data_IF_932977240186
#
_entry.id   IF_932977240186
#
_cell.length_a   1.000
_cell.length_b   1.000
_cell.length_c   1.000
_cell.angle_alpha   90.00
_cell.angle_beta   90.00
_cell.angle_gamma   90.00
#
_symmetry.space_group_name_H-M   'P 1'
#
loop_
_entity.id
_entity.type
_entity.pdbx_description
1 polymer ?
#
# COMPACT_ATOMS: atom_id res chain seq x y z
N UNK A 1 17.98 25.11 -25.01
CA UNK A 1 16.42 25.06 -24.89
C UNK A 1 16.47 25.23 -23.51
N UNK A 2 15.18 25.96 -23.42
CA UNK A 2 14.73 26.57 -22.17
C UNK A 2 14.86 25.93 -20.48
N UNK A 3 15.64 25.61 -19.91
CA UNK A 3 16.24 25.34 -18.56
C UNK A 3 14.82 25.47 -17.90
N UNK A 4 14.01 24.37 -17.02
CA UNK A 4 13.29 24.41 -15.87
C UNK A 4 13.90 24.23 -14.64
N UNK A 5 13.07 25.18 -13.39
CA UNK A 5 13.58 25.32 -12.48
C UNK A 5 12.70 24.24 -11.61
N UNK A 6 12.80 23.26 -10.79
CA UNK A 6 12.03 22.52 -9.97
C UNK A 6 11.74 20.94 -10.83
N UNK A 7 12.04 21.00 -11.94
CA UNK A 7 12.28 20.20 -12.40
C UNK A 7 11.78 18.65 -12.33
N UNK A 8 12.68 18.23 -11.29
CA UNK A 8 12.27 17.25 -10.13
C UNK A 8 10.53 16.85 -9.72
N UNK A 9 10.34 18.16 -9.28
CA UNK A 9 8.64 18.09 -8.81
C UNK A 9 8.12 17.82 -9.74
N UNK A 10 8.16 17.79 -10.71
CA UNK A 10 7.08 17.83 -11.95
C UNK A 10 7.32 16.24 -12.51
N UNK A 11 8.78 15.59 -12.11
CA UNK A 11 8.83 14.50 -12.30
C UNK A 11 8.27 13.30 -11.17
N UNK A 12 8.28 14.12 -9.95
CA UNK A 12 7.74 13.31 -9.09
C UNK A 12 6.09 13.37 -8.92
N UNK A 13 5.60 14.69 -9.04
CA UNK A 13 3.75 14.67 -9.77
C UNK A 13 4.04 13.47 -11.09
N UNK A 14 4.54 13.45 -11.96
CA UNK A 14 4.35 12.26 -13.09
C UNK A 14 3.95 10.78 -12.23
N UNK A 15 5.28 10.92 -11.51
CA UNK A 15 5.23 9.58 -10.40
C UNK A 15 4.08 9.22 -9.72
N UNK A 16 3.29 10.51 -9.21
CA UNK A 16 2.11 10.44 -8.12
C UNK A 16 0.70 9.92 -9.09
N UNK A 17 0.71 10.70 -10.31
CA UNK A 17 -0.05 10.55 -11.66
C UNK A 17 -0.75 8.90 -11.91
N UNK A 18 1.13 8.64 -12.32
CA UNK A 18 1.05 7.08 -12.22
C UNK A 18 0.10 6.37 -10.91
N UNK A 19 0.33 6.36 -9.59
CA UNK A 19 0.18 5.91 -8.66
C UNK A 19 -1.48 6.29 -8.38
N UNK A 20 -2.07 6.85 -8.61
CA UNK A 20 -3.26 7.77 -8.46
C UNK A 20 -3.99 6.22 -9.62
N UNK A 21 -3.77 6.47 -10.80
CA UNK A 21 -4.08 5.37 -12.14
C UNK A 21 -3.87 4.02 -11.61
N UNK A 22 -2.89 3.78 -10.94
CA UNK A 22 -2.58 2.02 -10.59
C UNK A 22 -3.67 2.19 -9.78
N UNK A 23 -4.19 3.07 -8.16
CA UNK A 23 -5.46 2.68 -7.15
C UNK A 23 -6.42 2.77 -8.28
N UNK A 24 -6.32 3.80 -8.73
CA UNK A 24 -7.64 3.56 -9.64
C UNK A 24 -8.20 2.36 -10.49
N UNK A 25 -7.18 1.95 -11.23
CA UNK A 25 -7.50 0.18 -11.45
C UNK A 25 -8.04 -0.65 -10.62
N UNK A 26 -6.97 -0.96 -9.81
CA UNK A 26 -7.23 -1.45 -8.21
C UNK A 26 -8.77 -1.81 -7.77
N UNK A 27 -8.96 -0.59 -7.50
CA UNK A 27 -10.40 0.08 -6.82
C UNK A 27 -11.61 0.06 -7.69
N UNK A 28 -11.36 -0.01 -9.41
CA UNK A 28 -12.39 -0.45 -10.09
C UNK A 28 -13.37 -1.42 -10.10
N UNK A 29 -12.61 -2.68 -9.84
CA UNK A 29 -13.35 -4.66 -9.28
C UNK A 29 -14.16 -4.33 -8.48
N UNK A 30 -13.63 -3.42 -7.47
CA UNK A 30 -14.59 -3.22 -5.86
C UNK A 30 -15.46 -2.29 -5.81
N UNK A 31 -15.77 -1.15 -6.71
CA UNK A 31 -16.21 -0.39 -6.68
C UNK A 31 -17.80 -0.69 -7.96
N UNK A 32 -16.99 -1.72 -8.56
CA UNK A 32 -18.09 -2.66 -9.41
C UNK A 32 -18.64 -4.02 -9.32
N UNK A 33 -18.58 -4.18 -8.07
CA UNK A 33 -18.85 -5.56 -7.61
C UNK A 33 -20.21 -6.11 -7.74
N UNK A 34 -21.54 -5.10 -7.06
CA UNK A 34 -22.39 -5.05 -6.80
C UNK A 34 -22.79 -5.45 -8.41
N UNK A 35 -22.59 -4.95 -9.11
CA UNK A 35 -23.10 -4.88 -10.67
C UNK A 35 -22.79 -6.01 -11.21
N UNK A 36 -21.26 -6.23 -11.31
CA UNK A 36 -20.54 -7.61 -11.77
C UNK A 36 -20.99 -8.77 -11.13
N UNK A 37 -21.47 -9.31 -9.66
CA UNK A 37 -22.44 -10.19 -9.13
C UNK A 37 -23.74 -10.23 -9.75
N UNK A 38 -24.45 -9.37 -10.42
CA UNK A 38 -25.60 -9.29 -10.63
C UNK A 38 -25.82 -9.78 -11.81
N UNK A 39 -25.17 -8.94 -12.99
CA UNK A 39 -24.88 -9.49 -14.04
C UNK A 39 -24.07 -10.71 -14.80
N UNK A 40 -23.27 -11.01 -14.11
CA UNK A 40 -22.29 -11.99 -14.57
C UNK A 40 -22.91 -13.31 -13.57
N UNK A 41 -23.47 -13.69 -12.55
CA UNK A 41 -24.12 -14.37 -11.51
C UNK A 41 -23.08 -15.08 -10.89
N UNK A 42 -21.97 -13.71 -10.32
CA UNK A 42 -20.63 -14.19 -9.71
C UNK A 42 -21.12 -14.78 -7.87
N UNK A 43 -21.06 -15.40 -7.39
CA UNK A 43 -21.10 -15.59 -6.35
C UNK A 43 -19.93 -14.68 -5.28
N UNK A 44 -20.50 -14.90 -4.06
CA UNK A 44 -19.26 -14.10 -3.53
C UNK A 44 -17.58 -14.63 -3.32
N UNK A 45 -18.25 -16.10 -2.90
CA UNK A 45 -16.70 -16.86 -3.34
C UNK A 45 -15.93 -16.76 -4.59
N UNK A 46 -16.57 -16.86 -5.70
CA UNK A 46 -15.99 -16.75 -7.08
C UNK A 46 -15.71 -15.15 -6.86
N UNK A 47 -15.84 -14.14 -6.40
CA UNK A 47 -15.61 -12.75 -5.75
C UNK A 47 -14.47 -12.62 -5.19
N UNK A 48 -14.25 -13.67 -4.09
CA UNK A 48 -12.95 -13.71 -3.75
C UNK A 48 -11.83 -14.26 -4.38
N UNK A 49 -12.14 -15.18 -5.16
CA UNK A 49 -11.21 -15.98 -5.99
C UNK A 49 -10.42 -14.81 -6.77
N UNK A 50 -11.58 -13.90 -7.41
CA UNK A 50 -10.93 -12.67 -8.61
C UNK A 50 -10.19 -11.76 -7.65
N UNK A 51 -10.14 -11.73 -6.47
CA UNK A 51 -9.69 -10.86 -5.47
C UNK A 51 -7.91 -11.30 -5.21
N UNK A 52 -8.51 -12.46 -5.18
CA UNK A 52 -7.07 -13.17 -4.27
C UNK A 52 -6.14 -13.35 -5.58
N UNK A 53 -7.10 -13.51 -6.66
CA UNK A 53 -5.99 -13.48 -8.13
C UNK A 53 -4.77 -12.56 -8.43
N UNK A 54 -5.36 -11.40 -8.09
CA UNK A 54 -4.94 -10.02 -8.03
C UNK A 54 -3.65 -10.16 -7.12
N UNK A 55 -4.26 -9.93 -5.85
CA UNK A 55 -3.52 -9.77 -4.44
C UNK A 55 -2.31 -11.30 -4.34
N UNK A 56 -2.92 -12.53 -5.01
CA UNK A 56 -1.05 -13.69 -5.02
C UNK A 56 -0.40 -13.24 -6.29
N UNK A 57 -1.05 -12.87 -7.48
CA UNK A 57 -0.27 -12.37 -8.41
C UNK A 57 0.56 -11.09 -7.57
N UNK A 58 0.29 -9.87 -7.76
CA UNK A 58 0.90 -9.09 -6.79
C UNK A 58 2.04 -9.33 -6.14
N UNK A 59 1.62 -10.31 -4.78
CA UNK A 59 2.72 -10.51 -4.28
C UNK A 59 4.11 -11.49 -4.59
N UNK A 60 3.59 -12.33 -5.80
CA UNK A 60 4.76 -13.25 -6.40
C UNK A 60 5.69 -12.16 -6.89
N UNK A 61 5.11 -11.29 -7.55
CA UNK A 61 5.41 -10.51 -9.07
C UNK A 61 6.47 -9.12 -8.58
N UNK A 62 6.22 -9.17 -6.79
CA UNK A 62 6.93 -7.55 -6.36
C UNK A 62 8.42 -8.02 -6.45
N UNK A 63 9.34 -9.23 -6.30
CA UNK A 63 10.36 -9.15 -5.96
C UNK A 63 11.20 -9.59 -7.39
N UNK A 64 10.04 -9.62 -8.81
CA UNK A 64 10.28 -10.38 -9.87
C UNK A 64 10.58 -8.72 -11.07
N UNK A 65 9.61 -8.16 -10.33
CA UNK A 65 9.46 -7.08 -10.43
C UNK A 65 10.75 -5.39 -10.27
N UNK A 66 10.75 -5.89 -9.10
CA UNK A 66 11.66 -4.86 -8.44
C UNK A 66 13.30 -5.52 -9.58
N UNK A 67 13.38 -6.55 -9.66
CA UNK A 67 14.53 -7.29 -9.90
C UNK A 67 14.67 -6.20 -11.61
N UNK A 68 13.69 -6.92 -12.55
CA UNK A 68 13.47 -6.32 -13.61
C UNK A 68 13.32 -4.67 -14.25
N UNK A 69 13.10 -3.90 -13.01
CA UNK A 69 13.14 -2.75 -13.27
C UNK A 69 14.41 -2.12 -13.02
N UNK A 70 15.51 -3.00 -11.98
CA UNK A 70 16.99 -2.62 -12.20
C UNK A 70 17.45 -3.39 -13.29
N UNK A 71 17.07 -3.81 -14.30
CA UNK A 71 17.65 -4.79 -15.45
C UNK A 71 17.44 -3.72 -16.49
N UNK A 72 16.26 -3.08 -16.46
CA UNK A 72 15.53 -2.59 -17.76
C UNK A 72 15.73 -0.92 -17.14
N UNK A 73 16.35 -0.71 -15.92
CA UNK A 73 16.34 0.45 -15.88
C UNK A 73 14.74 1.50 -15.66
N UNK A 74 14.72 2.46 -14.98
CA UNK A 74 13.41 2.79 -14.51
C UNK A 74 12.47 3.17 -15.45
N UNK A 75 12.61 3.88 -16.32
CA UNK A 75 12.16 4.54 -17.60
C UNK A 75 11.14 3.35 -18.56
N UNK A 76 12.18 2.31 -18.83
CA UNK A 76 11.87 1.29 -19.70
C UNK A 76 10.77 0.30 -18.93
N UNK A 77 11.56 -0.09 -17.70
CA UNK A 77 11.09 -0.65 -16.59
C UNK A 77 9.60 -1.00 -16.26
N UNK A 78 9.38 0.58 -16.08
CA UNK A 78 8.19 1.25 -15.17
C UNK A 78 7.03 1.06 -16.45
N UNK A 79 7.19 1.62 -17.75
CA UNK A 79 6.68 1.99 -18.62
C UNK A 79 5.98 0.48 -19.56
N UNK A 80 7.24 -0.60 -19.52
CA UNK A 80 6.46 -2.02 -19.60
C UNK A 80 5.44 -2.57 -18.42
N UNK A 81 5.60 -2.15 -17.71
CA UNK A 81 4.99 -2.45 -16.73
C UNK A 81 3.67 -1.47 -16.85
N UNK A 82 3.18 -0.39 -16.85
CA UNK A 82 2.61 0.03 -16.73
C UNK A 82 1.61 0.10 -18.15
N UNK A 83 1.64 -0.60 -19.44
CA UNK A 83 1.20 -0.70 -20.61
C UNK A 83 0.71 -1.89 -20.28
N UNK A 84 1.78 -2.73 -19.66
CA UNK A 84 0.64 -4.30 -19.40
C UNK A 84 -0.29 -4.18 -18.41
N UNK A 85 -0.38 -3.07 -17.56
CA UNK A 85 -1.21 -3.70 -16.68
C UNK A 85 -2.62 -2.35 -17.55
N UNK A 86 -2.34 -1.55 -18.02
CA UNK A 86 -3.32 -0.61 -18.31
C UNK A 86 -4.09 -1.93 -19.85
N UNK A 87 -3.35 -2.75 -20.67
CA UNK A 87 -3.83 -3.72 -21.36
C UNK A 87 -4.85 -4.47 -20.90
N UNK A 88 -4.04 -5.19 -19.67
CA UNK A 88 -5.25 -5.73 -18.98
C UNK A 88 -6.19 -5.20 -18.09
N UNK A 89 -6.10 -4.48 -17.67
CA UNK A 89 -7.47 -3.43 -17.31
C UNK A 89 -8.33 -2.99 -18.18
N UNK A 90 -7.93 -2.90 -19.28
CA UNK A 90 -9.10 -2.89 -20.51
C UNK A 90 -9.57 -3.81 -21.09
N UNK A 91 -8.78 -4.91 -21.07
CA UNK A 91 -9.02 -6.64 -21.39
C UNK A 91 -10.14 -7.19 -20.16
N UNK A 92 -10.15 -6.66 -18.50
CA UNK A 92 -11.17 -6.85 -18.17
C UNK A 92 -12.34 -6.48 -18.67
N UNK A 93 -12.75 -5.83 -19.49
CA UNK A 93 -14.11 -5.62 -19.92
C UNK A 93 -14.64 -6.59 -20.84
N UNK A 94 -13.50 -7.03 -21.60
CA UNK A 94 -13.94 -8.49 -22.37
C UNK A 94 -14.49 -10.16 -21.76
N UNK A 95 -14.03 -10.02 -20.31
CA UNK A 95 -14.12 -11.24 -19.48
C UNK A 95 -15.87 -11.10 -18.96
N UNK A 96 -16.71 -12.52 -19.58
CA UNK A 96 -17.54 -12.88 -19.45
C UNK A 96 -18.00 -13.95 -18.43
N UNK A 97 -17.03 -13.79 -17.78
CA UNK A 97 -16.97 -14.74 -16.42
C UNK A 97 -16.12 -14.81 -15.06
N UNK A 98 -16.73 -14.90 -14.31
CA UNK A 98 -15.61 -15.60 -12.97
C UNK A 98 -14.44 -15.35 -13.17
N UNK A 99 -13.88 -16.58 -14.15
CA UNK A 99 -12.82 -16.93 -14.33
C UNK A 99 -12.00 -15.91 -15.33
N UNK A 100 -12.73 -15.28 -16.09
CA UNK A 100 -12.01 -14.50 -17.27
C UNK A 100 -11.69 -13.46 -16.13
N UNK A 101 -12.73 -12.77 -15.45
CA UNK A 101 -11.93 -11.95 -14.43
C UNK A 101 -10.64 -12.00 -13.37
N UNK A 102 -10.91 -13.04 -13.06
CA UNK A 102 -10.00 -13.59 -12.21
C UNK A 102 -8.55 -13.47 -12.81
N UNK A 103 -8.96 -14.54 -14.38
CA UNK A 103 -7.41 -13.75 -15.15
C UNK A 103 -6.57 -12.82 -15.36
N UNK A 104 -7.44 -12.08 -15.73
CA UNK A 104 -7.34 -10.48 -16.08
C UNK A 104 -6.91 -9.75 -14.50
N UNK A 105 -7.47 -9.99 -13.70
CA UNK A 105 -7.41 -8.87 -12.28
C UNK A 105 -5.97 -9.39 -11.65
N UNK A 106 -5.42 -11.35 -11.98
CA UNK A 106 -4.10 -11.58 -11.93
C UNK A 106 -2.97 -10.85 -12.88
N UNK A 107 -3.32 -10.94 -13.36
CA UNK A 107 -2.21 -10.21 -14.90
C UNK A 107 -2.33 -9.15 -14.64
N UNK A 108 -3.31 -8.24 -14.38
CA UNK A 108 -3.25 -6.40 -13.71
C UNK A 108 -2.50 -7.09 -12.29
N UNK A 109 -2.51 -7.56 -11.35
CA UNK A 109 -1.77 -7.36 -10.33
C UNK A 109 -0.09 -7.74 -10.34
N UNK A 110 -0.08 -9.15 -11.06
CA UNK A 110 1.31 -9.05 -11.68
C UNK A 110 2.01 -7.58 -12.00
N UNK A 111 1.44 -7.29 -13.35
CA UNK A 111 1.86 -5.78 -13.27
C UNK A 111 1.96 -4.51 -13.43
N UNK A 112 0.45 -4.35 -11.99
CA UNK A 112 1.27 -3.08 -11.04
C UNK A 112 2.01 -3.56 -9.89
N UNK A 113 2.69 -4.61 -9.41
CA UNK A 113 3.04 -4.87 -8.34
C UNK A 113 4.94 -4.27 -8.66
N UNK A 114 5.30 -3.51 -9.67
CA UNK A 114 6.01 -2.98 -10.54
C UNK A 114 5.58 -1.37 -9.70
N UNK A 115 4.80 -0.31 -9.35
CA UNK A 115 4.03 0.70 -9.27
C UNK A 115 5.11 1.24 -8.18
N UNK A 116 4.92 0.38 -6.84
CA UNK A 116 5.70 1.19 -5.50
C UNK A 116 7.17 1.24 -5.84
N UNK A 117 7.94 -0.12 -5.99
CA UNK A 117 9.69 -0.14 -6.66
C UNK A 117 9.98 0.58 -7.64
N UNK A 118 9.21 0.98 -8.52
CA UNK A 118 9.42 2.21 -9.78
C UNK A 118 9.56 3.88 -9.26
N UNK A 119 8.31 3.52 -8.31
CA UNK A 119 8.17 5.02 -7.56
C UNK A 119 9.38 5.28 -6.66
N UNK A 120 9.53 4.35 -5.73
CA UNK A 120 11.06 4.33 -5.48
C UNK A 120 12.04 4.79 -5.92
N UNK A 121 12.71 3.85 -7.01
CA UNK A 121 13.28 4.37 -7.64
C UNK A 121 13.46 5.71 -8.25
N UNK A 122 12.81 5.76 -8.94
CA UNK A 122 12.38 7.55 -9.73
C UNK A 122 12.76 8.40 -8.32
N UNK A 123 12.25 8.10 -7.24
CA UNK A 123 12.12 9.19 -6.45
C UNK A 123 13.37 9.09 -5.87
N UNK A 124 14.59 7.94 -5.91
CA UNK A 124 16.09 7.98 -5.21
C UNK A 124 16.69 8.36 -6.48
N UNK A 125 16.40 8.22 -7.64
CA UNK A 125 16.83 9.20 -8.87
C UNK A 125 17.01 10.46 -9.05
N UNK A 126 15.95 11.22 -8.80
CA UNK A 126 15.53 12.57 -9.26
C UNK A 126 15.55 13.50 -7.50
N UNK A 127 15.91 12.55 -6.73
CA UNK A 127 16.18 13.43 -5.05
C UNK A 127 17.35 13.51 -4.22
N UNK A 128 17.93 14.39 -3.52
CA UNK A 128 18.94 13.71 -2.74
C UNK A 128 18.37 13.29 -1.39
N UNK A 129 19.32 12.60 -0.75
CA UNK A 129 18.90 12.07 0.31
C UNK A 129 18.23 12.63 1.52
N UNK A 130 18.08 13.96 1.30
CA UNK A 130 17.38 14.36 2.86
C UNK A 130 15.96 14.94 1.69
N UNK A 131 15.67 15.06 0.82
CA UNK A 131 14.72 15.04 0.17
C UNK A 131 13.61 14.02 -0.09
N UNK A 132 14.26 12.81 -0.15
CA UNK A 132 13.57 11.75 -0.77
C UNK A 132 12.30 11.15 0.00
N UNK A 133 12.49 11.10 0.92
CA UNK A 133 11.11 11.05 1.90
C UNK A 133 10.12 11.96 1.66
N UNK A 134 10.35 13.21 1.53
CA UNK A 134 9.13 14.18 0.69
C UNK A 134 8.59 13.29 -0.07
N UNK A 135 9.24 13.43 -1.33
CA UNK A 135 9.32 13.11 -2.58
C UNK A 135 8.31 11.31 -2.64
N UNK A 136 9.28 10.66 -2.03
CA UNK A 136 7.93 9.39 -1.26
C UNK A 136 6.63 9.39 -0.66
N UNK A 137 6.67 10.51 0.17
CA UNK A 137 5.05 11.04 0.79
C UNK A 137 4.24 11.71 -0.07
N UNK A 138 4.66 12.64 -1.60
CA UNK A 138 3.76 12.79 -2.20
C UNK A 138 3.07 11.70 -3.69
N UNK A 139 4.28 11.12 -3.76
CA UNK A 139 3.67 9.97 -4.75
C UNK A 139 2.26 8.87 -3.37
N UNK A 140 3.10 8.54 -2.50
CA UNK A 140 1.95 7.94 -1.53
C UNK A 140 0.87 8.53 -1.70
N UNK A 141 0.33 9.82 -1.75
CA UNK A 141 -0.76 10.39 -1.34
C UNK A 141 -1.90 10.02 -2.45
N UNK A 142 -0.85 9.42 -4.13
CA UNK A 142 -1.68 8.99 -5.17
C UNK A 142 -2.49 7.90 -5.06
N UNK A 143 -1.91 6.63 -4.05
CA UNK A 143 -2.67 5.99 -3.76
C UNK A 143 -4.60 6.13 -3.08
N UNK A 144 -4.43 7.13 -1.96
CA UNK A 144 -5.86 7.23 -2.01
C UNK A 144 -6.70 8.17 -2.79
N UNK A 145 -5.93 9.25 -3.63
CA UNK A 145 -6.64 10.29 -4.40
C UNK A 145 -7.35 9.20 -6.22
N UNK A 146 -6.29 7.45 -6.33
CA UNK A 146 -6.81 7.01 -7.09
C UNK A 146 -8.07 6.01 -6.20
N UNK A 147 -7.73 5.82 -5.24
CA UNK A 147 -8.77 5.27 -4.51
C UNK A 147 -10.43 5.84 -4.04
N UNK A 148 -9.91 7.36 -4.02
CA UNK A 148 -11.66 8.17 -4.17
C UNK A 148 -12.13 8.19 -5.18
N UNK A 149 -11.28 8.23 -6.23
CA UNK A 149 -12.31 8.50 -7.43
C UNK A 149 -12.57 7.55 -8.41
N UNK A 150 -12.47 6.33 -8.05
CA UNK A 150 -12.43 4.74 -8.36
C UNK A 150 -14.04 5.07 -8.31
N UNK A 151 -14.75 4.90 -7.08
CA UNK A 151 -16.40 4.53 -6.69
C UNK A 151 -16.81 5.27 -7.50
N UNK A 152 -16.76 7.10 -7.43
CA UNK A 152 -17.77 7.82 -8.50
C UNK A 152 -17.23 7.86 -10.22
N UNK A 153 -16.44 7.20 -10.23
CA UNK A 153 -16.09 7.38 -12.15
C UNK A 153 -16.51 5.78 -12.13
N UNK A 154 -16.88 4.97 -11.67
CA UNK A 154 -17.60 3.74 -11.47
C UNK A 154 -19.27 3.55 -12.05
N UNK A 155 -19.35 4.45 -10.73
CA UNK A 155 -20.58 4.07 -11.23
C UNK A 155 -21.13 5.02 -12.21
N UNK A 156 -20.56 6.69 -12.32
CA UNK A 156 -20.89 7.23 -13.34
C UNK A 156 -20.66 6.58 -14.99
N UNK A 157 -20.10 5.74 -15.13
CA UNK A 157 -20.20 4.96 -16.33
C UNK A 157 -20.54 3.96 -15.82
N UNK A 158 -21.11 2.90 -14.95
CA UNK A 158 -22.11 1.80 -14.70
C UNK A 158 -23.56 2.83 -15.57
N UNK A 159 -24.11 3.74 -14.92
CA UNK A 159 -24.96 4.79 -14.98
C UNK A 159 -25.57 4.94 -16.74
N UNK A 160 -24.41 5.54 -17.55
CA UNK A 160 -24.37 5.91 -18.86
C UNK A 160 -24.01 4.72 -19.57
N UNK A 161 -23.60 3.85 -19.28
CA UNK A 161 -23.58 2.66 -20.38
C UNK A 161 -23.04 1.25 -19.65
N UNK A 162 -22.29 1.28 -19.04
CA UNK A 162 -22.23 -0.14 -18.37
C UNK A 162 -20.71 -0.68 -17.87
N UNK A 163 -20.58 -1.63 -16.70
CA UNK A 163 -19.41 -1.74 -16.16
C UNK A 163 -18.17 -1.98 -17.10
N UNK A 164 -18.57 -2.46 -18.00
CA UNK A 164 -17.31 -2.58 -19.15
C UNK A 164 -16.27 -1.03 -19.66
N UNK A 165 -17.47 -0.13 -19.77
CA UNK A 165 -16.60 1.05 -20.10
C UNK A 165 -15.75 1.70 -18.74
N UNK A 166 -16.37 1.23 -17.62
CA UNK A 166 -15.16 1.55 -16.34
C UNK A 166 -13.71 1.34 -16.28
N UNK A 167 -13.52 0.22 -17.05
CA UNK A 167 -12.58 -0.81 -17.19
C UNK A 167 -11.56 -0.09 -18.38
N UNK A 168 -12.19 -0.37 -19.42
CA UNK A 168 -12.13 0.58 -20.83
C UNK A 168 -11.00 2.49 -20.41
N UNK A 169 -12.00 3.16 -19.48
CA UNK A 169 -11.95 4.40 -19.45
C UNK A 169 -10.36 4.22 -18.41
N UNK A 170 -10.47 3.57 -17.69
CA UNK A 170 -9.33 3.15 -16.57
C UNK A 170 -8.18 2.49 -17.70
N UNK A 171 -8.30 1.70 -18.15
CA UNK A 171 -6.93 1.03 -19.28
C UNK A 171 -6.77 2.48 -19.83
N UNK A 172 -7.25 2.82 -20.31
CA UNK A 172 -7.23 3.77 -21.86
C UNK A 172 -6.34 5.10 -20.51
N UNK A 173 -6.68 5.76 -19.46
CA UNK A 173 -5.62 6.81 -18.93
C UNK A 173 -4.55 6.17 -18.47
N UNK A 174 -4.31 5.09 -18.18
CA UNK A 174 -2.93 4.06 -17.34
C UNK A 174 -2.36 3.91 -18.74
N UNK A 175 -2.63 3.98 -19.90
CA UNK A 175 -2.03 3.91 -21.22
C UNK A 175 -1.52 4.85 -21.57
N UNK A 176 -2.41 6.27 -21.47
CA UNK A 176 -2.24 7.39 -21.99
C UNK A 176 -0.60 8.01 -21.13
N UNK A 177 -1.01 7.91 -19.66
CA UNK A 177 -0.25 8.04 -19.04
C UNK A 177 1.45 7.19 -19.32
N UNK A 178 1.26 6.15 -19.24
CA UNK A 178 2.83 5.06 -19.58
C UNK A 178 3.25 6.22 -21.11
N UNK A 179 2.35 6.32 -21.97
CA UNK A 179 3.27 7.25 -23.16
C UNK A 179 3.66 8.29 -22.82
N UNK A 180 3.19 9.16 -21.75
CA UNK A 180 3.50 10.76 -21.46
C UNK A 180 4.44 10.03 -20.35
N UNK A 181 4.61 9.21 -19.90
CA UNK A 181 5.91 8.40 -19.21
C UNK A 181 7.37 8.34 -19.85
N UNK A 182 6.95 7.88 -20.85
CA UNK A 182 8.25 7.49 -22.00
C UNK A 182 8.76 8.73 -22.53
N UNK A 183 8.12 9.47 -22.92
CA UNK A 183 8.06 10.93 -23.63
C UNK A 183 8.62 12.14 -22.49
N UNK A 184 8.13 11.96 -20.95
CA UNK A 184 8.69 12.97 -20.42
C UNK A 184 9.75 12.64 -19.01
N UNK A 185 9.79 11.33 -18.65
CA UNK A 185 10.61 10.91 -18.00
C UNK A 185 11.71 10.48 -18.47
N UNK A 186 12.97 11.24 -17.78
CA UNK A 186 14.40 11.05 -18.67
C UNK A 186 14.85 10.39 -17.26
N UNK A 187 16.12 10.05 -16.99
CA UNK A 187 17.52 9.79 -16.09
C UNK A 187 17.97 11.44 -16.08
N UNK A 188 17.77 12.05 -14.61
CA UNK A 188 18.72 13.33 -14.09
C UNK A 188 19.66 13.82 -15.12
N UNK A 189 21.02 12.64 -15.29
CA UNK A 189 22.18 12.70 -16.30
C UNK A 189 21.42 13.05 -17.47
N UNK A 190 20.52 13.04 -18.09
CA UNK A 190 20.41 12.89 -19.61
C UNK A 190 19.30 13.75 -19.63
N UNK A 191 18.69 14.47 -18.79
CA UNK A 191 17.84 15.40 -19.07
C UNK A 191 17.99 17.13 -19.61
N UNK A 192 17.96 17.13 -20.57
CA UNK A 192 18.89 18.20 -21.06
C UNK A 192 17.90 19.83 -20.55
N UNK A 193 16.76 19.72 -20.30
CA UNK A 193 16.16 20.59 -19.41
C UNK A 193 15.90 20.86 -18.24
N UNK A 194 17.11 20.28 -17.41
CA UNK A 194 17.06 20.12 -16.17
C UNK A 194 18.36 21.25 -15.67
N UNK A 195 18.70 21.89 -14.86
CA UNK A 195 19.41 23.16 -15.20
C UNK A 195 20.93 22.60 -14.13
N UNK A 196 21.73 23.38 -14.23
CA UNK A 196 22.92 22.47 -14.19
C UNK A 196 23.01 23.03 -12.88
N UNK A 197 22.69 23.62 -11.80
CA UNK A 197 22.38 23.49 -10.24
C UNK A 197 21.63 23.03 -10.04
N UNK A 198 20.70 22.30 -10.32
CA UNK A 198 19.53 21.32 -9.54
C UNK A 198 20.10 20.18 -9.97
N UNK A 199 21.10 19.96 -11.19
CA UNK A 199 21.95 18.61 -11.55
C UNK A 199 22.77 18.18 -10.47
N UNK A 200 23.83 19.05 -10.02
CA UNK A 200 24.74 19.07 -9.14
C UNK A 200 24.53 19.09 -7.96
N UNK A 201 23.06 19.68 -7.61
CA UNK A 201 22.00 19.46 -6.01
C UNK A 201 21.48 18.05 -6.08
N UNK A 202 20.74 17.44 -7.02
CA UNK A 202 20.64 16.07 -6.75
C UNK A 202 21.90 15.07 -6.80
N UNK A 203 22.88 15.11 -8.06
CA UNK A 203 24.15 14.15 -8.00
C UNK A 203 24.84 14.54 -6.49
N UNK A 204 25.07 15.30 -6.23
CA UNK A 204 26.03 15.80 -4.93
C UNK A 204 25.15 15.35 -3.80
N UNK A 205 23.59 15.36 -3.22
CA UNK A 205 23.27 14.84 -2.33
C UNK A 205 22.54 13.39 -2.27
N UNK A 206 23.26 12.39 -3.66
CA UNK A 206 23.58 11.31 -3.59
C UNK A 206 24.76 10.13 -3.13
N UNK A 207 25.45 10.85 -3.81
CA UNK A 207 27.08 10.41 -3.40
C UNK A 207 27.23 10.54 -1.54
N UNK A 208 26.84 11.75 -0.82
CA UNK A 208 27.07 11.44 0.79
C UNK A 208 26.84 10.31 1.26
N UNK A 209 25.70 9.57 0.74
CA UNK A 209 25.37 8.50 0.99
C UNK A 209 26.05 6.86 0.70
N UNK A 210 27.11 7.28 -0.21
CA UNK A 210 27.83 5.86 -0.47
C UNK A 210 29.27 5.60 0.21
N UNK A 211 29.41 6.39 1.08
CA UNK A 211 30.68 6.62 1.97
C UNK A 211 31.09 5.99 3.52
N UNK A 212 29.67 5.32 3.51
CA UNK A 212 28.99 5.00 5.17
C UNK A 212 28.77 3.47 4.89
N UNK A 213 28.90 2.80 3.93
CA UNK A 213 28.85 1.40 4.43
C UNK A 213 29.99 0.13 3.89
N UNK A 214 30.71 -0.23 4.84
CA UNK A 214 31.60 -0.67 5.27
C UNK A 214 30.78 -2.35 6.31
N UNK A 215 29.53 -2.69 6.53
CA UNK A 215 28.94 -3.53 7.38
C UNK A 215 28.85 -4.49 6.48
N UNK A 216 29.11 -6.04 7.22
CA UNK A 216 28.35 -6.80 5.97
C UNK A 216 27.72 -7.00 5.88
N UNK A 217 26.34 -7.32 4.89
CA UNK A 217 24.94 -7.08 4.54
C UNK A 217 24.65 -8.35 4.90
N UNK A 218 23.34 -8.51 6.14
CA UNK A 218 23.18 -9.48 6.47
C UNK A 218 22.19 -10.40 5.13
N UNK A 219 22.09 -11.69 5.18
CA UNK A 219 21.38 -12.45 3.95
C UNK A 219 19.56 -12.49 4.56
N UNK A 220 19.34 -12.65 3.40
CA UNK A 220 17.40 -12.57 3.61
C UNK A 220 17.20 -13.67 4.61
N UNK A 221 17.83 -14.76 4.29
CA UNK A 221 17.53 -15.89 5.94
C UNK A 221 18.22 -15.82 7.23
N UNK A 222 19.30 -14.84 6.99
CA UNK A 222 19.73 -14.67 8.52
C UNK A 222 18.35 -13.41 8.82
N UNK A 223 18.16 -12.63 8.20
CA UNK A 223 17.22 -11.57 8.72
C UNK A 223 16.18 -12.12 9.06
N UNK A 224 15.43 -13.40 8.25
CA UNK A 224 13.87 -14.06 9.25
C UNK A 224 14.74 -15.09 10.11
N UNK A 225 15.97 -15.30 10.34
CA UNK A 225 16.35 -15.88 11.71
C UNK A 225 15.97 -14.81 13.04
N UNK A 226 15.78 -13.60 12.60
CA UNK A 226 16.10 -12.46 13.72
C UNK A 226 15.07 -12.41 14.59
N UNK A 227 14.45 -12.35 15.96
CA UNK A 227 13.17 -11.78 16.71
C UNK A 227 12.82 -10.89 16.30
N UNK A 228 13.65 -9.38 15.88
CA UNK A 228 12.84 -8.36 15.44
C UNK A 228 12.37 -8.70 14.33
N UNK A 229 12.74 -9.31 13.25
CA UNK A 229 12.02 -9.62 12.05
C UNK A 229 10.85 -9.98 12.57
N UNK A 230 10.22 -10.96 13.15
CA UNK A 230 9.42 -11.04 13.42
C UNK A 230 8.02 -10.97 14.58
N UNK A 231 8.89 -9.58 15.60
CA UNK A 231 8.11 -8.56 16.20
C UNK A 231 7.47 -7.83 14.83
N UNK A 232 8.03 -7.50 13.94
CA UNK A 232 7.40 -6.75 12.92
C UNK A 232 6.46 -7.83 11.74
N UNK A 233 7.23 -8.65 10.92
CA UNK A 233 6.25 -9.34 10.51
C UNK A 233 4.84 -10.02 11.01
N UNK A 234 4.98 -10.18 12.20
CA UNK A 234 3.83 -11.25 12.59
C UNK A 234 2.41 -9.71 12.95
N UNK A 235 2.89 -8.51 13.88
CA UNK A 235 1.55 -7.69 13.40
C UNK A 235 1.20 -7.48 12.12
N UNK A 236 2.45 -7.10 11.17
CA UNK A 236 2.19 -7.17 9.63
C UNK A 236 1.10 -7.84 9.16
N UNK A 237 1.54 -9.92 9.47
CA UNK A 237 0.44 -10.16 9.03
C UNK A 237 -0.66 -10.52 9.50
N UNK A 238 -0.87 -10.21 10.98
CA UNK A 238 -2.38 -9.82 11.36
C UNK A 238 -3.41 -8.19 10.81
N UNK A 239 -2.65 -7.58 10.59
CA UNK A 239 -2.93 -5.85 10.27
C UNK A 239 -3.50 -6.36 9.44
N UNK A 240 -2.79 -6.28 7.91
CA UNK A 240 -2.84 -6.04 6.56
C UNK A 240 -4.50 -6.58 5.86
N UNK A 241 -4.89 -8.14 6.55
CA UNK A 241 -5.93 -8.29 6.47
C UNK A 241 -7.32 -7.31 6.18
N UNK A 242 -7.39 -6.43 7.46
CA UNK A 242 -8.45 -5.16 7.33
C UNK A 242 -7.96 -4.14 5.94
N UNK A 243 -6.89 -4.10 5.56
CA UNK A 243 -6.20 -2.83 4.37
C UNK A 243 -7.11 -3.76 3.63
N UNK A 244 -6.77 -5.04 3.42
CA UNK A 244 -7.19 -5.58 1.89
C UNK A 244 -8.84 -5.74 2.05
N UNK A 245 -9.69 -6.06 3.22
CA UNK A 245 -11.41 -5.62 3.31
C UNK A 245 -11.57 -4.49 2.57
N UNK A 246 -11.22 -3.30 3.37
CA UNK A 246 -11.70 -2.05 3.22
C UNK A 246 -11.04 -1.66 1.82
N UNK A 247 -10.31 -2.57 1.30
CA UNK A 247 -10.40 -2.05 -0.82
C UNK A 247 -11.09 -2.68 -1.07
N UNK A 248 -11.44 -4.38 -1.17
CA UNK A 248 -12.17 -5.31 -1.74
C UNK A 248 -13.61 -5.23 -1.55
N UNK A 249 -13.75 -4.70 -0.37
CA UNK A 249 -15.60 -5.16 0.58
C UNK A 249 -16.40 -4.20 0.39
N UNK A 250 -15.76 -3.09 0.74
CA UNK A 250 -16.29 -2.05 1.47
C UNK A 250 -17.96 -1.97 0.31
N UNK A 251 -17.73 -1.73 -0.82
CA UNK A 251 -18.87 -1.26 -1.67
C UNK A 251 -20.22 -2.11 -1.76
N UNK A 252 -19.34 -4.08 -1.91
CA UNK A 252 -20.25 -5.46 -1.87
C UNK A 252 -20.69 -5.13 -0.44
N UNK A 253 -20.14 -4.75 0.73
CA UNK A 253 -20.90 -4.55 2.04
C UNK A 253 -21.70 -3.60 2.41
N UNK A 254 -21.73 -2.39 1.44
CA UNK A 254 -22.48 -1.24 1.66
C UNK A 254 -23.55 -1.74 1.01
N UNK A 255 -23.91 -2.45 -0.09
CA UNK A 255 -24.71 -3.39 -1.13
C UNK A 255 -25.67 -4.26 -0.47
N UNK A 256 -25.17 -5.52 -0.06
CA UNK A 256 -25.75 -6.62 0.32
C UNK A 256 -26.02 -6.15 1.90
N UNK A 257 -25.56 -5.75 2.72
CA UNK A 257 -25.93 -5.85 4.36
C UNK A 257 -26.70 -4.27 4.45
N UNK A 258 -26.57 -2.92 3.93
CA UNK A 258 -27.47 -2.09 4.50
C UNK A 258 -28.11 -1.64 2.56
N UNK A 259 -28.28 -2.38 1.68
CA UNK A 259 -29.45 -1.94 0.82
C UNK A 259 -28.70 -0.66 0.29
N UNK A 260 -27.75 -0.39 -0.07
CA UNK A 260 -27.31 0.71 -0.40
C UNK A 260 -27.43 0.47 -2.05
N UNK A 261 -27.75 1.57 -2.80
CA UNK A 261 -27.58 1.71 -4.30
C UNK A 261 -26.46 2.20 -5.17
N UNK A 262 -26.14 2.24 -6.35
CA UNK A 262 -25.26 2.98 -6.89
C UNK A 262 -24.76 4.17 -6.48
N UNK A 263 -26.02 5.20 -6.59
CA UNK A 263 -25.49 6.67 -6.12
C UNK A 263 -24.98 6.99 -4.46
N UNK A 264 -25.82 5.51 -3.64
CA UNK A 264 -24.95 5.95 -2.22
C UNK A 264 -23.61 5.15 -2.20
N UNK A 265 -23.27 4.07 -2.94
CA UNK A 265 -22.20 3.68 -2.86
C UNK A 265 -20.84 4.60 -3.10
N UNK A 266 -21.38 5.26 -4.67
CA UNK A 266 -20.42 6.49 -5.20
C UNK A 266 -20.22 7.55 -4.21
N UNK A 267 -21.28 8.27 -3.81
CA UNK A 267 -21.48 9.06 -2.39
C UNK A 267 -20.34 8.51 -0.82
N UNK A 268 -20.33 7.41 -0.23
CA UNK A 268 -19.86 7.17 0.81
C UNK A 268 -18.81 6.08 0.67
N UNK A 269 -18.51 5.51 -0.34
CA UNK A 269 -17.36 4.06 -0.67
C UNK A 269 -15.91 4.51 -0.57
N UNK A 270 -15.53 6.25 -0.38
CA UNK A 270 -14.71 6.63 -0.73
C UNK A 270 -14.26 7.50 0.82
N UNK A 271 -15.48 7.94 1.36
CA UNK A 271 -14.93 8.43 2.67
C UNK A 271 -14.37 7.48 4.17
N UNK A 272 -13.97 6.21 4.10
CA UNK A 272 -13.01 5.50 4.67
C UNK A 272 -11.16 5.84 4.03
N UNK A 273 -11.51 6.09 3.08
CA UNK A 273 -10.34 5.54 2.52
C UNK A 273 -9.74 7.08 2.71
N UNK A 274 -10.07 8.66 2.43
CA UNK A 274 -9.69 9.79 2.76
C UNK A 274 -9.36 9.99 4.61
N UNK A 275 -10.28 8.92 5.16
CA UNK A 275 -9.76 8.83 7.01
C UNK A 275 -8.78 8.14 6.81
N UNK A 276 -8.19 7.15 6.42
CA UNK A 276 -7.11 6.69 6.08
C UNK A 276 -5.46 7.33 6.04
N UNK A 277 -6.05 8.59 5.33
CA UNK A 277 -4.91 9.28 4.70
C UNK A 277 -4.94 10.28 5.62
N UNK A 278 -5.57 10.50 6.45
CA UNK A 278 -5.63 11.60 7.85
C UNK A 278 -5.33 10.74 8.74
N UNK A 279 -5.24 9.26 8.41
CA UNK A 279 -4.58 8.48 9.87
C UNK A 279 -3.31 7.86 9.18
N UNK A 280 -2.74 8.16 8.49
CA UNK A 280 -1.23 8.00 7.80
C UNK A 280 -0.50 9.44 8.56
N UNK A 281 -1.26 10.39 8.17
CA UNK A 281 -0.62 11.54 8.52
C UNK A 281 -0.29 11.77 10.02
N UNK A 282 -1.01 11.89 10.72
CA UNK A 282 -1.78 11.48 12.48
C UNK A 282 -0.65 10.60 12.42
N UNK A 283 -0.74 9.37 12.36
CA UNK A 283 0.29 8.86 13.06
C UNK A 283 1.58 8.73 12.52
N UNK A 284 1.79 9.43 11.47
CA UNK A 284 3.25 9.50 11.76
C UNK A 284 3.86 11.13 12.47
N UNK A 285 3.13 12.33 13.30
CA UNK A 285 3.68 13.07 14.10
C UNK A 285 3.20 12.25 15.50
N UNK A 286 2.66 10.94 15.65
CA UNK A 286 2.42 10.72 17.02
C UNK A 286 3.33 10.37 17.49
N UNK A 287 4.67 9.49 16.86
CA UNK A 287 5.27 8.66 17.40
C UNK A 287 6.44 9.88 18.72
N UNK A 288 6.83 11.45 17.60
CA UNK A 288 7.60 12.01 18.34
C UNK A 288 6.60 12.83 19.40
N UNK A 289 5.52 12.65 19.52
CA UNK A 289 4.36 13.35 20.52
C UNK A 289 4.57 12.81 21.58
N UNK A 290 4.23 11.34 21.38
CA UNK A 290 4.31 10.42 22.80
C UNK A 290 5.85 9.98 23.55
N UNK A 291 7.24 10.76 22.60
CA UNK A 291 8.30 10.79 23.07
C UNK A 291 8.08 11.78 23.94
N UNK A 292 8.13 12.98 23.37
CA UNK A 292 7.65 14.27 24.35
C UNK A 292 6.50 14.41 25.29
N UNK A 293 5.79 13.62 25.16
CA UNK A 293 4.74 13.88 26.44
C UNK A 293 5.03 12.57 27.67
N UNK A 294 5.41 11.32 27.27
CA UNK A 294 5.75 10.71 28.07
C UNK A 294 7.40 9.62 28.52
N UNK A 295 8.36 10.92 27.84
CA UNK A 295 9.36 10.61 27.43
C UNK A 295 9.99 9.23 27.61
N UNK A 296 9.46 8.39 26.45
CA UNK A 296 9.65 7.18 25.55
C UNK A 296 10.63 7.29 24.79
N UNK A 297 11.49 6.06 24.70
CA UNK A 297 12.06 5.88 23.19
C UNK A 297 11.20 5.33 21.87
N UNK A 298 11.94 5.86 20.98
CA UNK A 298 11.08 5.43 19.28
C UNK A 298 10.59 4.65 19.28
N UNK A 299 11.18 3.62 19.53
CA UNK A 299 10.61 2.24 19.52
C UNK A 299 9.24 2.36 20.48
N UNK A 300 9.37 2.43 21.94
CA UNK A 300 7.89 1.87 22.59
C UNK A 300 6.99 2.96 21.69
N UNK A 301 7.43 4.54 21.16
CA UNK A 301 6.77 5.28 20.46
C UNK A 301 5.88 4.95 19.60
N UNK A 302 6.69 3.93 18.63
CA UNK A 302 5.60 3.22 17.67
C UNK A 302 4.56 2.04 17.48
N UNK A 303 5.35 1.38 19.10
CA UNK A 303 4.13 0.63 20.05
C UNK A 303 3.21 1.13 20.19
N UNK A 304 3.07 2.14 20.76
CA UNK A 304 2.03 2.72 21.48
C UNK A 304 0.65 3.68 20.51
N UNK A 305 1.72 3.68 18.89
CA UNK A 305 0.75 4.04 17.69
C UNK A 305 -0.20 3.14 17.16
N UNK A 306 0.80 1.64 17.15
CA UNK A 306 -0.19 0.94 16.67
C UNK A 306 -0.71 0.17 17.84
N UNK A 307 -0.79 0.19 19.13
CA UNK A 307 -1.61 -0.05 20.11
C UNK A 307 -2.89 1.04 19.91
N UNK A 308 -2.97 2.19 20.01
CA UNK A 308 -3.76 3.09 19.37
C UNK A 308 -4.62 2.98 18.63
N UNK A 309 -4.06 2.31 17.36
CA UNK A 309 -4.40 2.16 16.40
C UNK A 309 -5.79 0.57 16.39
N UNK A 310 -5.06 0.11 17.12
CA UNK A 310 -5.35 -1.12 17.42
C UNK A 310 -7.06 -1.73 18.20
N UNK A 311 -6.66 -0.52 19.16
CA UNK A 311 -8.00 0.08 19.65
C UNK A 311 -8.76 0.59 19.49
N UNK A 312 -8.44 1.62 18.44
CA UNK A 312 -9.56 2.49 17.60
C UNK A 312 -10.39 1.02 15.93
N UNK A 313 -9.85 0.04 16.34
CA UNK A 313 -10.03 -1.31 15.01
C UNK A 313 -11.28 -1.60 15.93
N UNK A 314 -11.46 -1.77 17.40
CA UNK A 314 -13.00 -2.49 18.06
C UNK A 314 -13.90 -1.51 17.05
N UNK A 315 -13.79 -0.26 17.26
CA UNK A 315 -14.77 0.51 16.64
C UNK A 315 -15.98 -0.05 15.57
N UNK A 316 -14.89 -0.40 14.27
CA UNK A 316 -15.11 -1.51 12.62
C UNK A 316 -15.76 -2.91 13.06
N UNK A 317 -14.63 -2.97 14.01
CA UNK A 317 -15.16 -4.67 14.90
C UNK A 317 -16.52 -4.56 15.40
N UNK A 318 -17.22 -3.47 15.87
CA UNK A 318 -18.72 -3.24 16.30
C UNK A 318 -19.15 -3.05 15.72
N UNK A 319 -19.52 -3.24 14.41
CA UNK A 319 -20.25 -2.75 12.89
C UNK A 319 -21.19 -3.53 12.76
N UNK A 320 -21.22 -4.79 13.29
CA UNK A 320 -22.98 -5.88 13.17
C UNK A 320 -23.27 -5.31 15.02
N UNK A 321 -23.65 -4.29 15.48
CA UNK A 321 -24.25 -4.07 16.67
C UNK A 321 -24.92 -3.23 16.01
N UNK A 322 -24.94 -2.30 15.21
CA UNK A 322 -25.74 -0.91 14.51
C UNK A 322 -25.98 -1.01 13.45
N UNK A 323 -27.44 -0.97 13.41
CA UNK A 323 -28.26 -1.17 11.86
C UNK A 323 -28.39 -0.38 10.99
N UNK A 324 -27.82 1.72 11.66
CA UNK A 324 -27.96 2.55 10.72
C UNK A 324 -26.68 2.22 9.56
N UNK A 325 -26.92 2.58 8.75
CA UNK A 325 -25.81 2.80 7.85
C UNK A 325 -24.68 3.91 8.07
N UNK A 326 -24.90 4.97 8.43
CA UNK A 326 -24.77 5.82 8.22
C UNK A 326 -23.38 5.84 9.59
N UNK A 327 -24.03 5.10 10.59
CA UNK A 327 -23.09 4.67 11.79
C UNK A 327 -21.91 3.92 11.23
N UNK A 328 -22.71 2.76 10.45
CA UNK A 328 -21.43 1.73 9.86
C UNK A 328 -20.16 2.39 8.91
N UNK A 329 -20.30 3.41 8.19
CA UNK A 329 -19.84 4.30 7.56
C UNK A 329 -18.85 4.95 8.98
N UNK A 330 -19.18 5.61 9.39
CA UNK A 330 -18.54 5.98 10.16
C UNK A 330 -17.33 5.64 11.32
N UNK A 331 -17.80 4.00 11.05
CA UNK A 331 -16.68 3.04 12.39
C UNK A 331 -16.44 2.69 10.90
N UNK A 332 -16.12 2.64 9.90
CA UNK A 332 -15.12 2.64 8.66
C UNK A 332 -14.66 3.58 8.36
N UNK A 333 -14.77 4.85 8.60
CA UNK A 333 -13.92 6.06 8.33
C UNK A 333 -13.18 5.60 9.77
N UNK A 334 -13.46 5.80 10.77
CA UNK A 334 -12.30 5.43 12.28
C UNK A 334 -11.47 4.13 12.06
N UNK A 335 -12.17 2.82 11.50
CA UNK A 335 -11.25 1.69 10.61
C UNK A 335 -10.03 2.17 9.91
N UNK A 336 -10.54 2.99 8.81
CA UNK A 336 -9.20 3.36 7.42
C UNK A 336 -8.46 4.43 8.42
N UNK A 337 -8.42 5.26 9.51
CA UNK A 337 -8.55 6.00 10.31
C UNK A 337 -7.14 5.28 11.02
N UNK A 338 -7.22 3.89 11.93
CA UNK A 338 -6.82 3.33 12.54
C UNK A 338 -6.12 2.77 12.32
N UNK A 339 -6.40 1.94 11.13
CA UNK A 339 -5.21 1.14 10.41
C UNK A 339 -4.05 1.46 9.64
N UNK A 340 -4.34 2.80 8.97
CA UNK A 340 -3.22 3.45 8.19
C UNK A 340 -2.40 3.98 8.92
N UNK A 341 -2.98 4.91 10.60
CA UNK A 341 -2.01 5.05 11.41
C UNK A 341 -1.46 3.89 11.86
N UNK A 342 -1.58 2.93 12.45
CA UNK A 342 -0.78 1.46 13.03
C UNK A 342 0.16 0.83 11.94
N UNK A 343 -0.64 0.92 10.42
CA UNK A 343 0.20 0.25 9.19
C UNK A 343 1.64 0.86 9.14
N UNK A 344 1.58 2.55 8.94
CA UNK A 344 3.27 3.42 9.00
C UNK A 344 3.80 3.27 9.90
N UNK A 345 3.32 2.89 11.37
CA UNK A 345 4.43 3.02 12.27
C UNK A 345 5.21 1.40 12.05
N UNK A 346 4.38 0.79 11.82
CA UNK A 346 5.09 -0.73 11.12
C UNK A 346 5.86 -0.72 10.53
N UNK A 347 5.15 0.11 9.28
CA UNK A 347 6.66 0.13 8.43
C UNK A 347 7.46 0.74 8.50
N UNK A 348 7.65 1.64 9.54
CA UNK A 348 8.56 2.99 10.02
C UNK A 348 9.92 1.60 10.93
N UNK A 349 9.10 1.03 11.92
CA UNK A 349 9.75 0.68 12.79
C UNK A 349 11.09 -0.66 12.24
N UNK A 350 10.75 -1.24 10.71
CA UNK A 350 11.89 -1.56 9.91
C UNK A 350 13.00 -1.15 9.66
N UNK A 351 12.76 0.37 9.47
CA UNK A 351 13.65 1.27 9.25
C UNK A 351 14.55 2.00 10.91
N UNK A 352 13.96 1.67 12.17
CA UNK A 352 14.21 1.82 13.22
C UNK A 352 15.35 0.61 13.46
N UNK A 353 14.95 -0.59 13.38
CA UNK A 353 15.70 -1.77 14.10
C UNK A 353 16.20 -2.74 13.29
N UNK A 354 16.14 -2.17 11.96
CA UNK A 354 17.08 -3.11 10.74
C UNK A 354 18.10 -1.74 10.15
N UNK A 355 19.41 -2.14 10.31
CA UNK A 355 20.54 -1.37 9.33
C UNK A 355 20.38 -0.80 8.14
N UNK A 356 20.56 0.06 7.51
CA UNK A 356 20.58 0.51 6.52
C UNK A 356 20.38 -0.04 5.26
N UNK A 357 21.29 -1.36 5.33
CA UNK A 357 21.98 -2.33 4.44
C UNK A 357 20.79 -3.54 4.85
N UNK A 358 19.87 -3.18 5.35
CA UNK A 358 18.68 -4.59 5.56
C UNK A 358 17.88 -4.04 5.55
N UNK A 359 17.30 -2.57 6.22
CA UNK A 359 16.00 -2.30 5.65
C UNK A 359 15.22 -2.39 4.71
N UNK A 360 15.77 -2.51 3.56
CA UNK A 360 14.57 -2.87 2.37
C UNK A 360 14.41 -4.44 2.06
N UNK A 361 15.48 -4.84 2.25
CA UNK A 361 15.27 -6.51 2.36
C UNK A 361 13.99 -6.79 3.46
N UNK A 362 14.41 -6.65 4.69
CA UNK A 362 13.56 -6.77 5.87
C UNK A 362 12.37 -6.36 5.22
N UNK A 363 11.71 -4.58 5.07
CA UNK A 363 10.24 -4.40 4.67
C UNK A 363 9.72 -5.06 3.42
N UNK A 364 10.64 -5.37 2.20
CA UNK A 364 10.44 -6.83 1.31
C UNK A 364 9.79 -7.46 1.90
N UNK A 365 10.23 -8.43 2.50
CA UNK A 365 9.88 -9.52 3.73
C UNK A 365 8.62 -9.47 4.16
N UNK A 366 8.52 -8.91 5.27
CA UNK A 366 7.43 -8.42 6.54
C UNK A 366 5.97 -8.15 4.71
N UNK A 367 6.50 -6.60 4.56
CA UNK A 367 5.45 -6.93 2.68
C UNK A 367 5.24 -8.01 2.32
N UNK A 368 5.61 -8.50 1.79
CA UNK A 368 5.49 -10.02 1.59
C UNK A 368 4.18 -10.86 2.30
N UNK A 369 4.73 -11.16 3.61
CA UNK A 369 4.23 -11.81 4.82
C UNK A 369 2.41 -11.13 5.00
N UNK A 370 2.29 -9.88 4.63
CA UNK A 370 1.54 -8.98 4.91
C UNK A 370 0.31 -9.10 4.11
N UNK A 371 0.80 -9.46 2.27
CA UNK A 371 -0.21 -9.62 1.18
C UNK A 371 -0.30 -10.61 1.15
N UNK A 372 0.47 -11.90 1.50
CA UNK A 372 0.25 -12.97 1.86
C UNK A 372 -1.38 -12.87 2.51
N UNK A 373 -1.04 -12.77 4.01
CA UNK A 373 -2.19 -12.54 4.81
C UNK A 373 -3.82 -11.98 4.14
N UNK A 374 -3.67 -10.93 3.61
CA UNK A 374 -4.52 -10.44 2.71
C UNK A 374 -5.05 -11.11 1.59
N UNK A 375 -4.32 -11.88 0.82
CA UNK A 375 -4.84 -12.92 0.16
C UNK A 375 -5.55 -13.71 0.75
N UNK A 376 -5.28 -14.27 1.65
CA UNK A 376 -5.69 -15.50 2.73
C UNK A 376 -6.92 -15.55 3.44
N UNK A 377 -7.00 -13.69 3.72
CA UNK A 377 -8.78 -13.79 4.23
C UNK A 377 -9.55 -12.91 3.25
N UNK A 378 -8.86 -12.99 2.29
CA UNK A 378 -10.28 -12.26 1.13
C UNK A 378 -10.49 -13.78 0.63
N UNK A 379 -10.01 -14.98 0.45
CA UNK A 379 -10.74 -16.40 0.46
C UNK A 379 -11.65 -16.61 1.59
N UNK A 380 -11.24 -16.57 2.96
CA UNK A 380 -12.02 -16.61 4.01
C UNK A 380 -13.50 -15.83 4.08
N UNK A 381 -13.31 -14.87 3.75
CA UNK A 381 -14.16 -13.54 3.37
C UNK A 381 -15.32 -14.34 2.38
N UNK A 382 -14.79 -14.94 1.26
CA UNK A 382 -15.36 -15.21 0.27
C UNK A 382 -16.44 -16.33 0.69
N UNK A 383 -15.85 -17.08 1.44
CA UNK A 383 -16.38 -18.75 2.06
C UNK A 383 -17.52 -18.17 2.74
N UNK A 384 -16.92 -17.32 3.90
CA UNK A 384 -18.11 -16.82 5.24
C UNK A 384 -18.79 -16.33 5.15
N UNK A 385 -18.83 -15.12 4.40
CA UNK A 385 -19.65 -13.99 4.19
C UNK A 385 -21.19 -14.21 3.80
N UNK A 386 -21.19 -15.14 2.73
CA UNK A 386 -22.69 -15.58 2.72
C UNK A 386 -23.51 -16.68 3.76
N UNK A 387 -22.71 -17.19 4.67
CA UNK A 387 -23.38 -17.91 5.93
C UNK A 387 -23.27 -17.38 7.34
N UNK A 388 -22.15 -16.61 7.46
CA UNK A 388 -22.40 -15.90 9.32
C UNK A 388 -22.25 -14.73 8.51
N UNK A 389 -22.48 -13.82 7.33
CA UNK A 389 -22.66 -12.52 7.17
C UNK A 389 -20.79 -12.02 7.15
N UNK A 390 -20.77 -10.06 6.98
CA UNK A 390 -19.98 -9.71 7.21
C UNK A 390 -19.61 -9.33 8.23
N UNK A 391 -20.31 -9.09 9.32
CA UNK A 391 -20.14 -8.02 10.48
C UNK A 391 -19.37 -9.02 11.91
N UNK A 392 -19.09 -10.45 11.58
CA UNK A 392 -18.52 -11.41 12.35
C UNK A 392 -16.86 -11.26 12.00
N UNK A 393 -17.09 -10.64 10.32
CA UNK A 393 -15.61 -11.18 9.67
C UNK A 393 -14.75 -9.51 10.31
N UNK A 394 -15.66 -8.25 10.20
CA UNK A 394 -14.93 -7.36 10.74
C UNK A 394 -14.47 -7.11 12.40
N UNK A 395 -15.23 -7.85 13.22
CA UNK A 395 -15.07 -7.90 14.50
C UNK A 395 -13.55 -9.18 14.27
N UNK A 396 -13.20 -10.21 13.59
CA UNK A 396 -12.07 -10.83 13.39
C UNK A 396 -10.80 -9.58 13.05
N UNK A 397 -11.37 -9.13 11.86
CA UNK A 397 -10.23 -7.85 11.98
C UNK A 397 -9.75 -7.20 13.31
N UNK A 398 -10.57 -6.82 13.99
CA UNK A 398 -10.23 -6.08 15.19
C UNK A 398 -9.43 -7.00 16.05
N UNK A 399 -9.71 -8.38 16.64
CA UNK A 399 -8.75 -9.18 16.93
C UNK A 399 -7.48 -9.36 16.44
N UNK A 400 -7.59 -9.25 15.27
CA UNK A 400 -6.13 -9.26 14.49
C UNK A 400 -5.39 -8.21 14.74
N UNK A 401 -6.05 -7.03 14.87
CA UNK A 401 -4.84 -5.79 15.29
C UNK A 401 -4.78 -5.65 16.35
N UNK A 402 -5.51 -6.27 17.67
CA UNK A 402 -5.28 -6.45 19.16
C UNK A 402 -4.61 -7.55 19.15
N UNK A 403 -3.97 -8.50 18.65
CA UNK A 403 -3.21 -9.19 18.95
C UNK A 403 -1.71 -9.03 18.29
N UNK A 404 -1.77 -8.41 16.58
CA UNK A 404 -1.16 -7.85 16.29
C UNK A 404 -0.32 -6.77 17.70
N UNK A 405 -0.83 -5.83 18.53
CA UNK A 405 -0.31 -5.27 19.16
C UNK A 405 -0.03 -5.89 20.62
N UNK A 406 -0.33 -6.92 20.83
CA UNK A 406 0.11 -7.84 21.82
C UNK A 406 1.54 -8.50 21.27
N UNK A 407 1.62 -8.94 20.53
CA UNK A 407 2.57 -9.60 19.58
C UNK A 407 4.20 -8.27 19.54
N UNK A 408 3.69 -7.39 19.49
CA UNK A 408 4.68 -6.79 19.16
C UNK A 408 5.25 -5.72 20.60
N UNK A 409 4.53 -6.01 21.84
CA UNK A 409 4.89 -5.77 22.81
C UNK A 409 6.11 -6.99 23.04
N UNK A 410 5.77 -7.85 23.13
CA UNK A 410 6.33 -9.38 23.31
C UNK A 410 7.21 -9.90 22.83
N UNK A 411 7.30 -9.76 21.50
CA UNK A 411 8.14 -10.43 20.61
C UNK A 411 9.21 -9.24 20.32
N UNK A 412 8.95 -7.86 19.81
CA UNK A 412 9.72 -7.00 19.74
C UNK A 412 10.35 -6.40 20.76
N UNK A 413 11.92 -6.24 20.78
CA UNK A 413 12.92 -5.42 21.95
C UNK A 413 12.20 -4.23 21.57
N UNK A 414 12.99 -3.47 22.72
CA UNK A 414 12.95 -1.71 22.87
C UNK A 414 14.18 -0.99 22.67
N UNK A 415 14.96 -1.60 21.92
CA UNK A 415 16.50 -1.01 21.99
C UNK A 415 16.32 -0.88 19.98
N UNK A 416 16.47 0.15 19.65
CA UNK A 416 17.44 0.76 18.77
C UNK A 416 18.13 -0.42 18.05
N UNK A 417 18.51 -0.10 16.57
CA UNK A 417 19.39 -1.02 15.38
C UNK A 417 20.94 -0.06 16.22
N UNK A 418 21.19 0.91 16.38
CA UNK A 418 22.23 1.88 16.95
C UNK A 418 22.69 1.07 18.77
N UNK A 419 21.69 1.21 19.22
CA UNK A 419 21.73 0.25 20.74
C UNK A 419 22.57 -1.20 20.67
N UNK A 420 21.48 -1.89 19.68
CA UNK A 420 22.43 -2.95 19.39
C UNK A 420 23.38 -3.49 19.29
N UNK A 421 23.77 -2.38 17.78
CA UNK A 421 25.22 -2.38 17.79
C UNK A 421 26.36 -2.02 18.83
N UNK A 422 25.97 -1.06 19.39
CA UNK A 422 26.66 -0.79 20.95
C UNK A 422 26.65 -1.97 21.56
N UNK A 423 25.78 -2.77 21.87
CA UNK A 423 25.83 -3.56 22.87
C UNK A 423 26.75 -4.62 22.37
N UNK A 424 26.84 -5.00 20.79
CA UNK A 424 27.36 -6.02 20.52
C UNK A 424 29.06 -5.95 20.20
N UNK A 425 29.53 -4.72 20.30
CA UNK A 425 30.90 -4.11 20.66
C UNK A 425 31.48 -4.00 21.86
N UNK A 426 30.32 -3.87 23.05
CA UNK A 426 30.58 -3.78 24.46
C UNK A 426 30.77 -5.13 24.75
N UNK A 427 31.31 -6.18 24.51
CA UNK A 427 32.20 -6.87 25.16
C UNK A 427 32.87 -7.43 26.30
N UNK A 428 32.62 -8.12 26.95
CA UNK A 428 33.14 -7.62 28.63
C UNK A 428 35.04 -7.74 28.46
N UNK A 429 34.97 -6.50 28.91
CA UNK A 429 36.40 -6.04 29.01
C UNK A 429 37.22 -4.89 29.53
N UNK A 430 36.51 -4.90 30.60
CA UNK A 430 36.40 -4.08 32.20
C UNK A 430 36.15 -4.73 33.11
N UNK A 431 36.60 -5.56 34.02
CA UNK A 431 36.82 -6.27 35.44
C UNK A 431 37.92 -6.97 35.31
N UNK A 432 38.98 -6.21 35.48
CA UNK A 432 40.45 -6.62 35.82
C UNK A 432 40.96 -5.48 37.02
#
# INVERSE_FOLDING_TARGET
MRKIKGLRWYMIALVTLGTVLGYLTRNTIAAAAPTLMEELHISTQQYSYIIAAYSAAYTIMQPVAGYLLDVLGTKVGYAFFAVTWAIFCGATALAGSWGGLALARGAVGAAEAAMIPAGLKASSEWFPAKERSIAVGYFNVGSSIGAMIAPPLVVWAIVMHSWQLAFIISGVLSFAWAMAWLIFYKHPRDQKKLSDEEREYIISGQESQHQTNNGKKMTPWQILGTRQFWGIALPRFLAEPAWGTFNAWIPLFMFKVYGFNLKEIAMFAWMPMLFADLGCIVGGYLPPLFQRWFGVNLIVSRKMVVTMGALLMIGPGMIGLFTSPYVAIGLLCIGGFAHQSLSGALITLSSDVFGRNEVATANGLTGMAAWTASTMFALVVGALADTIGFSPLFAVLAIFDLLGAAVIWTVLKNQSAEELQNSSVGGPAAQS
#
